data_IF_476346037779
#
_entry.id   IF_476346037779
#
_cell.length_a   1.000
_cell.length_b   1.000
_cell.length_c   1.000
_cell.angle_alpha   90.00
_cell.angle_beta   90.00
_cell.angle_gamma   90.00
#
_symmetry.space_group_name_H-M   'P 1'
#
loop_
_entity.id
_entity.type
_entity.pdbx_description
1 polymer ?
#
# COMPACT_ATOMS: atom_id res chain seq x y z
N UNK A 1 -7.45 8.38 -24.58
CA UNK A 1 -6.56 7.41 -25.39
C UNK A 1 -6.15 6.17 -24.62
N UNK A 2 -6.64 5.15 -24.70
CA UNK A 2 -6.92 3.74 -23.84
C UNK A 2 -4.86 3.42 -24.17
N UNK A 3 -4.37 3.59 -23.03
CA UNK A 3 -2.91 2.66 -22.89
C UNK A 3 -3.27 1.74 -22.14
N UNK A 4 -2.89 0.67 -23.21
CA UNK A 4 -2.60 -0.78 -23.42
C UNK A 4 -1.21 -0.87 -22.53
N UNK A 5 -1.52 -1.79 -21.01
CA UNK A 5 -0.01 -1.72 -20.50
C UNK A 5 0.27 -3.42 -21.10
N UNK A 6 1.04 -3.38 -21.48
CA UNK A 6 1.86 -4.93 -21.76
C UNK A 6 2.72 -5.20 -21.23
N UNK A 7 2.45 -6.29 -20.34
CA UNK A 7 3.58 -7.24 -19.53
C UNK A 7 3.25 -8.43 -20.15
N UNK A 8 4.08 -8.62 -20.73
CA UNK A 8 4.99 -10.05 -21.26
C UNK A 8 3.37 -10.52 -22.61
N UNK A 9 3.41 -11.54 -22.41
CA UNK A 9 2.24 -12.05 -23.40
C UNK A 9 0.95 -11.95 -22.94
N UNK A 10 0.89 -11.28 -21.61
CA UNK A 10 -0.81 -11.65 -21.38
C UNK A 10 -0.96 -9.52 -20.97
N UNK A 11 -2.06 -9.16 -21.81
CA UNK A 11 -2.39 -7.88 -21.07
C UNK A 11 -3.06 -7.89 -19.71
N UNK A 12 -2.71 -6.59 -18.74
CA UNK A 12 -3.12 -6.98 -17.89
C UNK A 12 -4.63 -6.40 -17.60
N UNK A 13 -5.33 -6.84 -16.70
CA UNK A 13 -7.13 -6.37 -16.81
C UNK A 13 -6.96 -4.82 -16.42
N UNK A 14 -8.08 -4.31 -16.86
CA UNK A 14 -7.88 -2.97 -16.86
C UNK A 14 -8.53 -2.55 -15.41
N UNK A 15 -9.27 -2.96 -14.83
CA UNK A 15 -10.05 -3.00 -13.65
C UNK A 15 -8.14 -3.07 -11.98
N UNK A 16 -7.69 -3.92 -12.79
CA UNK A 16 -6.09 -4.20 -11.81
C UNK A 16 -5.07 -2.23 -12.19
N UNK A 17 -5.51 -2.53 -13.46
CA UNK A 17 -4.62 -0.63 -13.17
C UNK A 17 -5.09 0.38 -12.92
N UNK A 18 -6.74 0.04 -12.94
CA UNK A 18 -7.61 1.48 -11.87
C UNK A 18 -7.62 1.37 -10.89
N UNK A 19 -7.12 0.16 -9.96
CA UNK A 19 -6.95 -0.09 -8.66
C UNK A 19 -5.36 0.20 -8.16
N UNK A 20 -4.41 0.37 -8.95
CA UNK A 20 -3.16 0.77 -8.63
C UNK A 20 -3.21 1.58 -8.82
N UNK A 21 -3.42 2.38 -10.03
CA UNK A 21 -3.73 4.10 -9.84
C UNK A 21 -4.49 4.75 -8.73
N UNK A 22 -5.38 4.30 -8.57
CA UNK A 22 -5.89 4.90 -6.97
C UNK A 22 -5.31 4.56 -5.91
N UNK A 23 -4.78 3.48 -5.63
CA UNK A 23 -3.62 3.12 -4.70
C UNK A 23 -2.61 4.27 -4.62
N UNK A 24 -1.68 4.42 -5.63
CA UNK A 24 -0.72 5.27 -5.94
C UNK A 24 -1.41 6.92 -5.67
N UNK A 25 -2.59 7.25 -5.80
CA UNK A 25 -3.25 8.44 -5.71
C UNK A 25 -3.37 8.79 -4.22
N UNK A 26 -4.30 7.81 -3.59
CA UNK A 26 -4.13 7.98 -2.15
C UNK A 26 -2.96 7.60 -1.27
N UNK A 27 -1.39 6.90 -1.90
CA UNK A 27 -0.57 7.15 -1.28
C UNK A 27 0.10 8.54 -1.30
N UNK A 28 -0.42 9.08 -2.44
CA UNK A 28 0.54 10.25 -2.90
C UNK A 28 -0.40 11.61 -2.06
N UNK A 29 -1.68 11.10 -1.61
CA UNK A 29 -2.33 12.12 -0.58
C UNK A 29 -1.99 12.18 1.08
N UNK A 30 -1.40 10.74 0.93
CA UNK A 30 -1.16 10.47 2.34
C UNK A 30 0.29 11.21 2.66
N UNK A 31 1.26 11.13 1.77
CA UNK A 31 2.33 11.75 1.69
C UNK A 31 2.04 13.35 2.11
N UNK A 32 1.49 13.75 1.30
CA UNK A 32 1.17 15.49 1.37
C UNK A 32 1.22 15.94 2.35
N UNK A 33 -0.29 15.12 2.76
CA UNK A 33 -1.01 15.24 4.06
C UNK A 33 -0.50 15.25 5.05
N UNK A 34 0.05 13.84 5.29
CA UNK A 34 1.00 13.85 6.37
C UNK A 34 1.92 14.95 6.68
N UNK A 35 2.77 15.20 5.81
CA UNK A 35 3.75 16.43 5.18
C UNK A 35 3.16 17.14 6.18
N UNK A 36 2.32 17.74 5.74
CA UNK A 36 1.80 19.34 6.06
C UNK A 36 1.44 19.56 7.65
N UNK A 37 0.82 17.82 8.08
CA UNK A 37 0.52 17.79 9.30
C UNK A 37 1.60 17.67 10.31
N UNK A 38 2.45 16.79 9.84
CA UNK A 38 3.76 16.85 10.62
C UNK A 38 4.85 18.39 10.76
N UNK A 39 4.50 19.00 9.48
CA UNK A 39 5.20 20.56 9.50
C UNK A 39 4.60 21.46 10.42
N UNK A 40 3.18 21.30 10.31
CA UNK A 40 2.32 22.03 11.17
C UNK A 40 2.58 22.06 12.85
N UNK A 41 3.22 21.07 13.09
CA UNK A 41 3.59 20.56 14.73
C UNK A 41 4.63 21.24 14.58
N UNK A 42 5.81 22.02 14.43
CA UNK A 42 6.85 22.83 14.50
C UNK A 42 8.16 21.62 13.77
N UNK A 43 7.83 20.73 13.06
CA UNK A 43 9.60 20.15 12.21
C UNK A 43 9.44 21.13 11.07
N UNK A 44 10.22 20.52 10.51
CA UNK A 44 11.45 21.18 9.27
C UNK A 44 10.55 20.25 8.44
N UNK A 45 10.71 21.12 6.76
CA UNK A 45 9.70 20.13 5.90
C UNK A 45 10.49 18.91 5.21
N UNK A 46 11.81 19.34 5.24
CA UNK A 46 12.56 18.25 4.59
C UNK A 46 12.46 16.74 5.80
N UNK A 47 12.79 17.06 7.14
CA UNK A 47 12.70 16.28 8.18
C UNK A 47 11.36 15.55 7.97
N UNK A 48 9.99 16.03 8.08
CA UNK A 48 8.72 16.13 8.06
C UNK A 48 7.99 15.05 6.72
N UNK A 49 8.43 15.37 5.72
CA UNK A 49 8.70 14.32 4.53
C UNK A 49 9.27 13.30 4.27
N UNK A 50 10.84 13.06 4.48
CA UNK A 50 11.20 12.03 5.02
C UNK A 50 10.42 11.15 6.58
N UNK A 51 9.93 11.54 7.48
CA UNK A 51 9.51 10.91 8.65
C UNK A 51 8.19 10.23 7.88
N UNK A 52 7.74 11.15 7.23
CA UNK A 52 6.38 10.72 6.74
C UNK A 52 6.52 9.70 5.36
N UNK A 53 7.32 10.05 4.72
CA UNK A 53 7.53 8.54 3.67
C UNK A 53 8.05 7.27 4.27
N UNK A 54 9.31 7.75 5.16
CA UNK A 54 9.49 6.26 6.23
C UNK A 54 8.53 5.34 6.89
N UNK A 55 7.79 6.34 7.65
CA UNK A 55 6.49 5.98 8.18
C UNK A 55 5.61 4.61 7.36
N UNK A 56 5.00 5.29 6.10
CA UNK A 56 4.35 5.15 5.25
C UNK A 56 4.74 3.78 4.99
N UNK A 57 6.36 3.90 4.61
CA UNK A 57 6.70 2.79 3.71
C UNK A 57 7.40 1.58 4.53
N UNK A 58 7.61 2.22 6.33
CA UNK A 58 7.84 1.03 7.26
C UNK A 58 9.44 0.62 6.79
N UNK A 59 10.18 1.47 6.40
CA UNK A 59 11.45 1.95 6.43
C UNK A 59 12.36 1.77 7.07
N UNK A 60 11.69 2.80 8.35
CA UNK A 60 12.82 3.05 9.36
C UNK A 60 13.77 4.21 9.30
N UNK A 61 14.55 4.22 8.76
CA UNK A 61 15.34 5.89 8.61
C UNK A 61 14.78 6.76 7.38
N UNK A 62 14.95 8.22 8.33
CA UNK A 62 14.59 9.54 7.82
C UNK A 62 15.21 9.86 7.25
N UNK A 63 15.01 11.24 6.31
CA UNK A 63 15.49 12.32 6.27
C UNK A 63 15.93 13.20 6.75
N UNK A 64 17.33 14.27 6.77
CA UNK A 64 17.14 15.53 7.38
C UNK A 64 17.64 15.00 8.92
N UNK A 65 17.16 15.86 10.04
CA UNK A 65 17.41 15.56 11.37
C UNK A 65 16.93 14.02 12.15
N UNK A 66 16.18 13.25 11.31
CA UNK A 66 15.76 11.92 11.89
C UNK A 66 16.55 11.25 10.65
N UNK A 67 17.87 11.42 10.62
CA UNK A 67 18.86 10.35 9.59
C UNK A 67 18.85 9.33 10.26
N UNK A 68 19.81 8.38 9.62
CA UNK A 68 20.21 7.17 10.08
C UNK A 68 21.02 6.77 11.15
N UNK A 69 21.21 8.11 11.63
CA UNK A 69 22.38 8.26 12.93
C UNK A 69 21.82 8.84 13.82
N UNK A 70 20.51 9.56 13.76
CA UNK A 70 20.00 10.44 14.77
C UNK A 70 18.70 9.42 15.65
N UNK A 71 18.34 9.96 16.67
CA UNK A 71 17.22 9.55 17.35
C UNK A 71 15.78 9.88 16.42
N UNK A 72 14.86 9.33 16.05
CA UNK A 72 13.53 9.38 15.87
C UNK A 72 12.38 10.32 17.02
N UNK A 73 13.26 10.25 18.42
CA UNK A 73 12.65 10.98 19.68
C UNK A 73 13.00 11.88 19.80
N UNK A 74 13.99 11.69 19.10
CA UNK A 74 14.76 13.78 19.01
C UNK A 74 14.03 14.38 18.29
N UNK A 75 14.75 13.74 17.23
CA UNK A 75 13.80 14.96 16.01
C UNK A 75 12.43 15.17 15.89
N UNK A 76 11.38 14.39 16.67
CA UNK A 76 9.95 15.13 16.55
C UNK A 76 9.36 15.19 17.45
N UNK A 77 8.42 16.44 17.91
CA UNK A 77 7.56 16.41 19.03
C UNK A 77 6.75 15.21 19.53
N UNK A 78 6.27 15.08 20.38
CA UNK A 78 5.43 14.16 20.78
C UNK A 78 4.26 14.17 20.13
N UNK A 79 3.43 14.97 19.78
CA UNK A 79 2.40 14.71 19.00
C UNK A 79 2.77 14.61 17.39
N UNK A 80 3.82 15.09 17.21
CA UNK A 80 4.65 14.48 15.99
C UNK A 80 4.57 13.31 15.62
N UNK A 81 5.46 12.43 16.99
CA UNK A 81 5.83 10.55 17.03
C UNK A 81 4.64 10.21 16.77
N UNK A 82 2.80 11.04 17.35
CA UNK A 82 1.53 10.27 17.33
C UNK A 82 1.29 9.92 15.98
N UNK A 83 1.52 10.98 15.43
CA UNK A 83 0.92 11.16 13.69
C UNK A 83 1.78 10.25 12.86
N UNK A 84 2.57 10.44 13.10
CA UNK A 84 3.60 9.05 12.47
C UNK A 84 3.35 7.47 12.78
N UNK A 85 3.03 7.31 13.88
CA UNK A 85 2.77 6.10 14.42
C UNK A 85 1.70 5.46 13.63
N UNK A 86 0.69 6.80 13.52
CA UNK A 86 -0.69 6.37 12.94
C UNK A 86 -0.89 6.09 11.23
N UNK A 87 0.18 7.02 11.15
CA UNK A 87 1.28 6.82 9.11
C UNK A 87 1.39 5.19 9.11
N UNK A 88 2.17 5.03 10.03
CA UNK A 88 2.76 3.55 10.02
C UNK A 88 1.64 2.49 9.96
N UNK A 89 0.78 2.48 10.65
CA UNK A 89 -0.32 1.87 11.05
C UNK A 89 -1.41 1.99 9.64
N UNK A 90 -1.49 3.47 9.02
CA UNK A 90 -2.00 3.02 7.97
C UNK A 90 -1.17 2.77 6.73
N UNK A 91 -0.03 2.70 6.78
CA UNK A 91 0.76 2.27 5.42
C UNK A 91 0.83 0.56 6.43
N UNK A 92 0.73 0.18 7.00
CA UNK A 92 0.50 -1.28 7.12
C UNK A 92 -1.06 -2.28 6.53
N UNK A 93 -1.67 -1.34 6.86
CA UNK A 93 -3.51 -2.15 7.04
C UNK A 93 -3.06 -1.86 4.98
N UNK A 94 -2.80 -0.51 4.24
CA UNK A 94 -2.43 -1.13 2.89
C UNK A 94 -1.94 -1.93 1.81
N UNK A 95 -0.94 -2.61 3.00
CA UNK A 95 -0.79 -4.08 2.39
C UNK A 95 -1.68 -4.80 2.42
N UNK A 96 -2.49 -5.06 3.17
CA UNK A 96 -3.77 -6.17 3.40
C UNK A 96 -4.95 -6.61 1.99
N UNK A 97 -4.86 -4.73 2.24
CA UNK A 97 -5.72 -5.16 0.51
C UNK A 97 -5.15 -5.84 -0.81
N UNK A 98 -3.84 -5.32 -0.84
CA UNK A 98 -2.95 -5.93 -1.72
C UNK A 98 -2.29 -7.00 -1.68
N UNK A 99 -2.40 -7.99 -0.72
CA UNK A 99 -2.23 -9.48 -0.37
C UNK A 99 -3.19 -10.42 -0.81
N UNK A 100 -4.21 -9.30 -0.30
CA UNK A 100 -5.49 -10.22 -0.91
C UNK A 100 -6.21 -10.21 -2.01
N UNK A 101 -5.57 -9.31 -2.81
CA UNK A 101 -6.02 -8.94 -4.58
C UNK A 101 -5.17 -10.30 -4.63
N UNK A 102 -3.58 -10.63 -4.41
CA UNK A 102 -2.64 -11.61 -4.51
C UNK A 102 -3.23 -13.13 -4.60
N UNK A 103 -4.13 -13.08 -3.44
CA UNK A 103 -4.73 -13.98 -3.24
C UNK A 103 -6.03 -14.70 -3.58
N UNK A 104 -6.83 -13.62 -4.15
CA UNK A 104 -8.05 -13.44 -4.79
C UNK A 104 -8.01 -14.57 -5.97
N UNK A 105 -7.03 -13.88 -6.99
CA UNK A 105 -6.88 -15.04 -8.26
C UNK A 105 -6.98 -16.09 -8.02
N UNK A 106 -5.99 -17.04 -6.74
CA UNK A 106 -6.32 -18.10 -6.55
C UNK A 106 -6.91 -18.83 -5.63
N UNK A 107 -8.19 -18.26 -5.12
CA UNK A 107 -9.39 -18.26 -4.37
C UNK A 107 -10.30 -19.02 -5.82
N UNK A 108 -10.27 -18.36 -6.84
CA UNK A 108 -11.55 -18.38 -8.31
C UNK A 108 -10.94 -19.49 -9.25
N UNK A 109 -9.62 -19.79 -9.01
CA UNK A 109 -9.07 -20.89 -9.42
C UNK A 109 -9.57 -22.02 -8.77
N UNK A 110 -9.59 -22.30 -7.46
CA UNK A 110 -10.21 -23.23 -6.67
C UNK A 110 -11.49 -23.73 -6.47
N UNK A 111 -11.85 -22.55 -6.83
CA UNK A 111 -14.00 -22.60 -6.65
C UNK A 111 -14.02 -23.40 -8.00
N UNK A 112 -13.35 -22.92 -9.76
CA UNK A 112 -13.66 -23.23 -10.61
C UNK A 112 -13.51 -24.72 -10.66
N UNK A 113 -12.43 -25.44 -10.15
CA UNK A 113 -11.82 -26.73 -10.26
C UNK A 113 -12.68 -27.33 -9.35
N UNK A 114 -13.43 -27.17 -8.20
CA UNK A 114 -14.23 -27.99 -7.44
C UNK A 114 -15.96 -27.96 -8.31
N UNK A 115 -15.89 -26.72 -9.07
CA UNK A 115 -17.29 -26.84 -9.58
C UNK A 115 -17.32 -27.63 -10.90
N UNK A 116 -16.07 -27.95 -11.58
CA UNK A 116 -16.07 -28.84 -12.40
C UNK A 116 -16.13 -30.40 -12.60
N UNK A 117 -15.32 -30.64 -10.86
CA UNK A 117 -15.96 -32.29 -10.37
C UNK A 117 -17.06 -32.57 -9.97
N UNK A 118 -17.61 -31.83 -9.74
CA UNK A 118 -19.17 -32.21 -9.30
C UNK A 118 -19.90 -32.26 -10.77
N UNK A 119 -19.62 -31.56 -12.23
CA UNK A 119 -20.27 -31.96 -13.35
C UNK A 119 -20.19 -32.60 -13.34
N UNK A 120 -18.58 -33.54 -13.52
CA UNK A 120 -18.35 -34.97 -14.05
C UNK A 120 -18.73 -35.73 -13.37
N UNK A 121 -19.04 -35.85 -11.79
CA UNK A 121 -19.90 -36.79 -11.34
C UNK A 121 -21.14 -37.30 -11.18
N UNK A 122 -22.06 -36.00 -11.85
CA UNK A 122 -23.21 -36.15 -12.23
C UNK A 122 -23.73 -36.71 -13.22
N UNK A 123 -23.13 -36.27 -14.54
CA UNK A 123 -22.88 -36.95 -15.82
C UNK A 123 -22.76 -38.52 -16.02
N UNK A 124 -22.36 -39.22 -14.64
CA UNK A 124 -22.13 -40.41 -14.99
C UNK A 124 -22.54 -41.69 -14.32
N UNK A 125 -24.19 -41.17 -13.79
CA UNK A 125 -25.45 -41.67 -13.30
C UNK A 125 -26.70 -41.25 -14.02
N UNK A 126 -26.28 -41.19 -15.79
CA UNK A 126 -27.45 -41.89 -16.70
C UNK A 126 -26.64 -42.79 -17.69
#
# INVERSE_FOLDING_TARGET
AILVVRQGANTVPEHLVERIAGFMVVYGLLVVGGTMVVAALGTDLITAAGGVISSLGNMGPALGDAGPTASFADAYSTPARMALAILMLIGRLEIFPMLLMLVAPYRAVDGATRGMRIRLRRGRHR
#
